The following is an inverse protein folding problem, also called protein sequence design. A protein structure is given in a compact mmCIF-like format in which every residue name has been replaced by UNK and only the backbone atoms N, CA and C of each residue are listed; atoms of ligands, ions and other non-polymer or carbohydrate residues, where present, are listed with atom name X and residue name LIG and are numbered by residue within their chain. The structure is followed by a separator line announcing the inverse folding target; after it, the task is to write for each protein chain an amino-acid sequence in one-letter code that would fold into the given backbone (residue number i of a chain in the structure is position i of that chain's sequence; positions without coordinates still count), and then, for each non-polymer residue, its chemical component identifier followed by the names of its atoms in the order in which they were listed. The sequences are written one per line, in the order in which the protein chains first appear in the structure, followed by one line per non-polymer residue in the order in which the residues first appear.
data_IF_939656455438
#
_entry.id   IF_939656455438
#
_cell.length_a   1.000
_cell.length_b   1.000
_cell.length_c   1.000
_cell.angle_alpha   90.00
_cell.angle_beta   90.00
_cell.angle_gamma   90.00
#
_symmetry.space_group_name_H-M   'P 1'
#
loop_
_entity.id
_entity.type
_entity.pdbx_description
1 polymer ?
#
# COMPACT_ATOMS: atom_id res chain seq x y z
N UNK A 1 29.01 -33.14 -4.19
CA UNK A 1 28.33 -33.99 -4.83
C UNK A 1 27.33 -34.99 -4.31
N UNK A 2 26.00 -35.36 -5.38
CA UNK A 2 25.13 -36.19 -5.14
C UNK A 2 25.79 -37.73 -5.43
N UNK A 3 25.26 -38.81 -5.19
CA UNK A 3 25.85 -39.81 -6.08
C UNK A 3 25.96 -39.94 -7.64
N UNK A 4 25.10 -39.51 -8.64
CA UNK A 4 25.58 -38.94 -10.20
C UNK A 4 26.56 -38.13 -9.93
N UNK A 5 27.07 -37.34 -9.28
CA UNK A 5 28.11 -36.17 -9.73
C UNK A 5 27.99 -35.17 -9.85
N UNK A 6 26.84 -34.30 -9.19
CA UNK A 6 26.03 -33.59 -9.80
C UNK A 6 26.24 -32.46 -8.34
N UNK A 7 26.85 -31.44 -8.62
CA UNK A 7 26.40 -29.97 -7.46
C UNK A 7 25.66 -30.68 -6.25
N UNK A 8 25.82 -30.96 -5.20
CA UNK A 8 24.67 -30.30 -4.31
C UNK A 8 25.03 -29.15 -3.21
N UNK A 9 23.70 -28.51 -2.77
CA UNK A 9 24.17 -27.13 -1.82
C UNK A 9 23.70 -27.89 -0.47
N UNK A 10 24.62 -27.47 0.28
CA UNK A 10 24.28 -28.11 2.00
C UNK A 10 24.85 -27.25 2.61
N UNK A 11 23.60 -26.86 3.71
CA UNK A 11 23.88 -25.69 4.86
C UNK A 11 24.48 -26.76 6.03
N UNK A 12 25.16 -26.14 6.24
CA UNK A 12 27.03 -26.43 7.26
C UNK A 12 26.29 -25.22 8.58
N UNK A 13 26.01 -25.94 9.43
CA UNK A 13 25.58 -25.19 11.08
C UNK A 13 26.64 -26.23 12.02
N UNK A 14 27.58 -25.79 12.03
CA UNK A 14 28.59 -26.50 13.32
C UNK A 14 29.10 -25.45 14.36
N UNK A 15 29.23 -25.91 15.52
CA UNK A 15 30.12 -25.36 16.82
C UNK A 15 31.12 -25.98 17.16
N UNK A 16 32.31 -25.27 17.53
CA UNK A 16 33.60 -25.75 17.76
C UNK A 16 33.08 -25.42 19.76
N UNK A 17 33.50 -26.72 19.73
CA UNK A 17 34.00 -27.02 21.27
C UNK A 17 34.90 -26.84 21.55
N UNK A 18 35.74 -26.20 22.59
CA UNK A 18 37.00 -26.49 23.06
C UNK A 18 37.55 -27.06 24.15
N UNK A 19 38.49 -27.49 24.26
CA UNK A 19 38.71 -28.45 25.54
C UNK A 19 39.33 -27.58 26.94
N UNK A 20 39.60 -27.73 27.96
CA UNK A 20 39.57 -27.76 29.23
C UNK A 20 41.35 -26.34 29.06
N UNK A 21 41.35 -25.86 28.28
CA UNK A 21 42.58 -24.94 27.36
C UNK A 21 42.42 -24.06 26.82
N UNK A 22 41.14 -24.07 26.43
CA UNK A 22 40.32 -23.27 25.46
C UNK A 22 40.85 -23.84 24.00
N UNK A 23 41.65 -24.61 23.61
CA UNK A 23 41.98 -25.29 21.97
C UNK A 23 40.40 -25.77 21.67
N UNK A 24 40.76 -25.23 19.89
CA UNK A 24 39.84 -26.54 19.10
C UNK A 24 39.66 -27.68 19.40
N UNK A 25 38.99 -28.54 19.64
CA UNK A 25 38.89 -30.32 20.29
C UNK A 25 37.88 -30.83 19.70
N UNK A 26 36.65 -30.38 19.11
CA UNK A 26 35.49 -30.97 18.66
C UNK A 26 35.03 -29.92 17.54
N UNK A 27 34.61 -30.17 16.10
CA UNK A 27 33.48 -29.40 15.48
C UNK A 27 31.79 -30.02 15.53
N UNK A 28 30.89 -29.91 16.17
CA UNK A 28 29.68 -30.45 16.52
C UNK A 28 28.93 -29.94 15.31
N UNK A 29 28.69 -30.36 13.90
CA UNK A 29 27.48 -29.30 13.32
C UNK A 29 26.64 -30.45 12.62
N UNK A 30 25.74 -29.95 11.85
CA UNK A 30 24.31 -30.37 10.86
C UNK A 30 24.61 -29.72 9.92
N UNK A 31 24.40 -30.78 9.05
CA UNK A 31 24.99 -30.61 7.22
C UNK A 31 22.96 -30.98 6.80
N UNK A 32 22.53 -30.18 6.08
CA UNK A 32 21.28 -30.27 6.00
C UNK A 32 21.43 -29.76 3.91
N UNK A 33 21.62 -30.97 3.08
CA UNK A 33 21.31 -30.89 1.80
C UNK A 33 20.50 -29.84 1.56
N UNK A 34 20.34 -28.85 0.68
CA UNK A 34 19.41 -27.74 0.06
C UNK A 34 18.90 -28.36 -1.50
N UNK A 35 17.94 -28.45 -1.40
CA UNK A 35 17.55 -28.51 -3.18
C UNK A 35 18.01 -27.70 -3.66
N UNK A 36 17.64 -27.77 -5.14
CA UNK A 36 18.95 -27.04 -5.86
C UNK A 36 17.55 -25.81 -6.31
N UNK A 37 16.45 -26.13 -6.03
CA UNK A 37 15.86 -24.33 -5.68
C UNK A 37 15.61 -24.05 -4.70
N UNK A 38 16.67 -24.12 -3.44
CA UNK A 38 16.70 -23.71 -1.70
C UNK A 38 18.11 -23.10 -1.62
N UNK A 39 18.59 -21.74 -2.00
CA UNK A 39 19.74 -21.40 -2.01
C UNK A 39 19.69 -20.45 -1.08
N UNK A 40 20.46 -20.45 0.42
CA UNK A 40 20.59 -19.08 0.86
C UNK A 40 21.24 -18.57 1.01
N UNK A 41 20.92 -17.40 1.49
CA UNK A 41 21.30 -15.67 1.07
C UNK A 41 22.74 -16.08 1.39
N UNK A 42 23.51 -15.25 0.38
CA UNK A 42 24.89 -15.56 1.11
C UNK A 42 25.23 -14.45 1.94
N UNK A 43 24.38 -13.33 2.37
CA UNK A 43 24.83 -12.00 3.26
C UNK A 43 24.08 -12.88 4.94
N UNK A 44 23.08 -13.15 5.01
CA UNK A 44 21.87 -13.45 5.91
C UNK A 44 22.20 -14.73 6.09
N UNK A 45 22.74 -15.62 5.02
CA UNK A 45 22.57 -17.10 5.66
C UNK A 45 21.05 -17.58 5.74
N UNK A 46 20.36 -16.89 5.44
CA UNK A 46 18.80 -17.38 5.68
C UNK A 46 18.31 -18.44 4.28
N UNK A 47 17.31 -18.86 4.03
CA UNK A 47 16.41 -19.35 3.35
C UNK A 47 15.50 -18.13 2.79
N UNK A 48 15.62 -18.05 1.37
CA UNK A 48 14.96 -17.40 0.79
C UNK A 48 13.15 -17.81 0.50
N UNK A 49 12.61 -16.98 -0.35
CA UNK A 49 11.30 -16.79 -0.55
C UNK A 49 10.75 -18.26 -1.41
N UNK A 50 11.66 -18.89 -2.42
CA UNK A 50 11.74 -20.11 -2.73
C UNK A 50 10.94 -21.24 -1.61
N UNK A 51 12.05 -20.53 -0.71
CA UNK A 51 11.81 -21.89 0.67
C UNK A 51 10.59 -22.07 1.60
N UNK A 52 10.26 -20.44 1.59
CA UNK A 52 9.07 -20.03 2.36
C UNK A 52 7.87 -20.49 1.77
N UNK A 53 7.95 -20.39 0.39
CA UNK A 53 6.86 -20.96 -0.33
C UNK A 53 6.38 -22.26 -0.45
N UNK A 54 8.04 -23.29 -0.87
CA UNK A 54 7.61 -24.80 -0.72
C UNK A 54 6.76 -25.11 0.91
N UNK A 55 7.51 -24.38 2.06
CA UNK A 55 6.84 -24.29 3.02
C UNK A 55 5.39 -24.53 3.16
N UNK A 56 4.94 -23.22 3.14
CA UNK A 56 2.98 -23.18 3.28
C UNK A 56 2.69 -23.94 2.04
N UNK A 57 3.03 -24.36 0.64
CA UNK A 57 2.71 -24.91 0.04
C UNK A 57 2.39 -26.73 0.39
N UNK A 58 3.27 -27.24 1.29
CA UNK A 58 3.10 -27.85 2.22
C UNK A 58 1.40 -28.71 3.14
N UNK A 59 0.88 -27.69 3.23
CA UNK A 59 -0.29 -27.46 4.08
C UNK A 59 -1.78 -27.25 3.19
N UNK A 60 -1.90 -28.44 2.63
CA UNK A 60 -3.11 -28.51 1.74
C UNK A 60 -4.36 -28.11 2.19
N UNK A 61 -4.58 -28.75 3.48
CA UNK A 61 -5.60 -28.88 4.12
C UNK A 61 -5.77 -27.33 5.25
N UNK A 62 -5.06 -26.92 5.12
CA UNK A 62 -5.53 -25.41 5.32
C UNK A 62 -4.00 -25.11 6.27
N UNK A 63 -3.75 -23.95 6.94
CA UNK A 63 -2.78 -23.49 7.78
C UNK A 63 -2.75 -24.11 9.41
N UNK A 64 -1.51 -24.33 9.91
CA UNK A 64 -1.95 -24.72 11.67
C UNK A 64 -2.06 -23.04 12.00
N UNK A 65 -2.46 -23.27 13.04
CA UNK A 65 -2.88 -21.95 14.01
C UNK A 65 -1.80 -21.34 14.29
N UNK A 66 -1.29 -19.72 14.40
CA UNK A 66 -0.17 -19.63 14.12
C UNK A 66 0.21 -17.61 13.90
N UNK A 67 1.20 -17.45 13.21
CA UNK A 67 1.13 -16.36 12.71
C UNK A 67 2.52 -16.02 11.17
N UNK A 68 1.92 -15.00 10.85
CA UNK A 68 3.81 -14.65 10.12
C UNK A 68 3.70 -13.06 10.70
N UNK A 69 5.07 -13.14 10.37
CA UNK A 69 5.54 -11.73 11.01
C UNK A 69 6.90 -11.15 9.90
N UNK A 70 6.57 -10.21 8.97
CA UNK A 70 6.97 -9.58 7.93
C UNK A 70 8.09 -8.63 8.60
N UNK A 71 8.71 -8.43 8.79
CA UNK A 71 9.72 -7.26 9.50
C UNK A 71 11.02 -6.97 7.94
N UNK A 72 10.95 -5.28 8.00
CA UNK A 72 11.96 -4.97 7.18
C UNK A 72 12.57 -4.07 7.76
N UNK A 73 14.02 -3.75 7.49
CA UNK A 73 14.86 -2.50 8.06
C UNK A 73 14.10 -0.83 7.39
N UNK A 74 13.81 0.28 8.22
CA UNK A 74 13.28 1.04 8.20
C UNK A 74 14.56 2.15 7.01
N UNK A 75 14.06 2.96 5.81
CA UNK A 75 15.04 3.54 5.18
C UNK A 75 16.23 2.96 5.02
N UNK A 76 16.59 1.60 4.58
CA UNK A 76 17.92 1.12 4.53
C UNK A 76 18.75 1.31 3.45
N UNK A 77 17.86 1.66 2.42
CA UNK A 77 18.62 2.61 1.29
C UNK A 77 19.54 3.42 1.25
N UNK A 78 19.16 4.25 2.63
CA UNK A 78 19.97 5.82 2.79
C UNK A 78 21.05 4.80 4.10
N UNK A 79 20.75 3.80 4.70
CA UNK A 79 22.19 3.19 5.11
C UNK A 79 23.17 2.74 3.91
N UNK A 80 22.83 2.27 2.89
CA UNK A 80 23.54 2.17 2.14
C UNK A 80 24.36 2.84 1.20
N UNK A 81 23.64 4.37 1.05
CA UNK A 81 23.80 5.59 0.01
C UNK A 81 24.77 5.88 1.48
N UNK A 82 24.86 6.42 2.55
CA UNK A 82 25.59 7.12 3.13
C UNK A 82 27.07 6.02 3.78
N UNK A 83 26.65 4.66 4.20
CA UNK A 83 27.53 3.78 4.47
C UNK A 83 28.42 2.86 3.67
N UNK A 84 27.43 2.61 2.79
CA UNK A 84 28.20 1.60 1.68
C UNK A 84 27.55 0.06 1.58
N UNK A 85 27.28 -0.09 0.87
CA UNK A 85 26.86 -1.76 0.21
C UNK A 85 27.63 -2.59 1.29
N UNK A 86 28.50 -2.91 1.71
CA UNK A 86 29.74 -3.92 2.42
C UNK A 86 29.03 -3.43 4.10
N UNK A 87 28.69 -2.11 4.42
CA UNK A 87 28.10 -1.93 5.92
C UNK A 87 26.34 -2.13 5.71
N UNK A 88 25.65 -1.99 4.70
CA UNK A 88 24.37 -2.41 4.37
C UNK A 88 24.16 -3.98 5.19
N UNK A 89 25.06 -4.66 4.00
CA UNK A 89 25.12 -6.34 4.24
C UNK A 89 25.60 -6.56 5.56
N UNK A 90 26.38 -5.63 6.10
CA UNK A 90 26.73 -6.03 8.13
C UNK A 90 25.36 -5.88 8.47
N UNK A 91 24.92 -4.82 8.50
CA UNK A 91 23.71 -4.43 9.25
C UNK A 91 22.20 -5.41 9.04
N UNK A 92 22.53 -5.86 7.60
CA UNK A 92 21.18 -7.00 7.08
C UNK A 92 21.18 -8.18 7.82
N UNK A 93 22.92 -8.40 8.16
CA UNK A 93 23.60 -10.28 8.41
C UNK A 93 23.02 -10.03 10.28
N UNK A 94 23.99 -8.18 10.80
CA UNK A 94 23.15 -8.52 12.16
C UNK A 94 21.81 -8.83 12.77
N UNK A 95 20.88 -8.07 11.68
CA UNK A 95 19.38 -8.57 12.12
C UNK A 95 18.81 -9.23 11.88
N UNK A 96 19.57 -10.45 10.77
CA UNK A 96 19.14 -11.64 10.86
C UNK A 96 19.48 -12.23 12.32
N UNK A 97 20.81 -12.13 12.57
CA UNK A 97 21.39 -12.76 13.58
C UNK A 97 20.68 -12.32 14.96
N UNK A 98 20.30 -10.82 15.13
CA UNK A 98 18.83 -10.28 16.10
C UNK A 98 17.90 -10.96 16.48
N UNK A 99 17.50 -11.33 15.09
CA UNK A 99 16.30 -12.38 14.54
C UNK A 99 15.94 -13.54 15.47
N UNK A 100 17.12 -14.51 14.48
CA UNK A 100 17.43 -15.57 15.04
C UNK A 100 17.71 -15.91 15.94
N UNK A 101 17.99 -14.92 17.03
CA UNK A 101 18.27 -15.07 18.69
C UNK A 101 17.30 -15.08 19.48
N UNK A 102 16.00 -14.68 19.04
CA UNK A 102 15.34 -14.04 19.35
C UNK A 102 13.60 -15.02 19.05
N UNK A 103 13.22 -15.59 18.38
CA UNK A 103 12.51 -16.84 17.72
C UNK A 103 12.79 -18.12 18.18
N UNK A 104 11.91 -18.76 18.79
CA UNK A 104 12.06 -20.09 19.47
C UNK A 104 11.82 -21.20 18.09
N UNK A 105 12.76 -22.22 18.40
CA UNK A 105 13.24 -23.38 17.73
C UNK A 105 11.74 -24.02 16.96
N UNK A 106 10.65 -23.93 17.32
CA UNK A 106 9.26 -23.95 16.10
C UNK A 106 9.21 -23.34 15.11
N UNK A 107 9.42 -22.17 15.43
CA UNK A 107 9.49 -20.64 14.33
C UNK A 107 10.48 -20.94 13.37
N UNK A 108 10.27 -20.08 12.25
CA UNK A 108 11.12 -20.34 11.04
C UNK A 108 11.46 -19.24 10.48
N UNK A 109 12.52 -18.76 10.01
CA UNK A 109 12.96 -17.40 9.46
C UNK A 109 13.47 -17.74 8.49
N UNK A 110 13.08 -16.37 7.75
CA UNK A 110 13.94 -16.57 6.36
C UNK A 110 13.65 -15.10 5.58
N UNK A 111 14.83 -14.48 4.43
CA UNK A 111 14.65 -13.62 3.83
C UNK A 111 13.74 -13.69 2.34
N UNK A 112 13.14 -12.76 2.59
CA UNK A 112 12.26 -12.87 0.77
C UNK A 112 12.76 -11.51 0.49
N UNK A 113 12.96 -10.61 0.43
CA UNK A 113 13.40 -9.60 -0.03
C UNK A 113 14.56 -8.64 0.24
N UNK A 114 15.54 -7.74 -0.34
CA UNK A 114 16.61 -7.18 -0.07
C UNK A 114 17.11 -7.05 1.33
N UNK A 115 15.45 -6.09 2.50
CA UNK A 115 15.72 -5.92 3.52
C UNK A 115 14.62 -6.24 4.39
N UNK A 116 14.06 -7.18 3.82
CA UNK A 116 13.21 -8.16 4.42
C UNK A 116 13.15 -9.27 4.83
N UNK A 117 12.53 -9.81 6.30
CA UNK A 117 12.19 -11.10 6.70
C UNK A 117 11.44 -11.70 7.30
N UNK A 118 11.29 -12.88 7.32
CA UNK A 118 9.90 -13.33 7.52
C UNK A 118 9.86 -14.30 8.48
N UNK A 119 9.33 -14.50 9.82
CA UNK A 119 9.43 -15.37 10.40
C UNK A 119 7.84 -15.72 10.63
N UNK A 120 7.95 -17.31 10.75
CA UNK A 120 6.56 -17.92 11.05
C UNK A 120 6.46 -18.77 12.26
N UNK A 121 5.29 -18.45 12.53
CA UNK A 121 4.73 -19.43 13.71
C UNK A 121 3.79 -20.36 13.62
N UNK A 122 4.05 -21.48 13.77
CA UNK A 122 2.57 -22.31 13.49
C UNK A 122 2.60 -23.70 14.96
N UNK A 123 3.26 -23.18 15.79
CA UNK A 123 3.30 -23.41 17.34
C UNK A 123 1.78 -22.72 17.98
N UNK A 124 0.66 -22.54 17.19
CA UNK A 124 -0.33 -21.86 18.19
C UNK A 124 0.13 -20.52 18.78
N UNK A 125 0.75 -19.57 17.87
CA UNK A 125 0.88 -18.49 18.65
C UNK A 125 0.11 -17.42 18.05
N UNK A 126 -0.54 -16.44 18.99
CA UNK A 126 -1.36 -15.82 18.89
C UNK A 126 -0.69 -14.11 18.25
N UNK A 127 -1.65 -12.80 17.69
CA UNK A 127 -0.95 -11.61 17.41
C UNK A 127 -0.59 -11.28 18.69
N UNK A 128 -0.48 -11.33 20.08
CA UNK A 128 0.03 -11.45 21.48
C UNK A 128 1.70 -11.70 21.28
N UNK A 129 1.88 -12.68 20.56
CA UNK A 129 2.96 -13.16 20.98
C UNK A 129 3.82 -12.44 19.51
N UNK A 130 3.53 -12.17 18.51
CA UNK A 130 4.04 -12.03 17.01
C UNK A 130 4.68 -10.48 18.08
N UNK A 131 3.71 -9.82 18.98
CA UNK A 131 4.14 -8.37 19.41
C UNK A 131 4.69 -8.56 20.14
N UNK A 132 4.80 -9.30 21.37
CA UNK A 132 5.96 -9.55 21.75
C UNK A 132 7.35 -9.82 21.24
N UNK A 133 7.25 -10.87 20.35
CA UNK A 133 8.58 -11.14 19.23
C UNK A 133 9.01 -9.81 18.93
N UNK A 134 8.38 -9.23 18.27
CA UNK A 134 8.65 -7.84 17.88
C UNK A 134 9.37 -6.65 18.53
N UNK A 135 8.94 -6.80 20.21
CA UNK A 135 9.37 -5.61 21.19
C UNK A 135 10.79 -6.40 21.76
N UNK A 136 10.91 -7.74 21.56
CA UNK A 136 12.01 -8.41 21.63
C UNK A 136 13.52 -8.21 20.30
N UNK A 137 13.14 -8.25 19.62
CA UNK A 137 13.79 -8.17 18.58
C UNK A 137 14.43 -7.09 18.58
N UNK A 138 13.89 -5.85 18.72
CA UNK A 138 13.92 -4.24 18.59
C UNK A 138 14.32 -4.18 19.97
N UNK A 139 14.60 -4.72 20.91
CA UNK A 139 15.30 -4.43 22.29
C UNK A 139 16.62 -5.25 21.75
N UNK A 140 16.88 -6.33 21.37
CA UNK A 140 17.98 -6.83 20.88
C UNK A 140 18.53 -5.89 19.52
N UNK A 141 17.93 -5.16 18.95
CA UNK A 141 18.87 -4.57 17.98
C UNK A 141 19.55 -2.97 18.22
N UNK A 142 18.45 -2.36 19.66
CA UNK A 142 19.07 -1.21 20.25
C UNK A 142 20.42 -1.81 20.99
N UNK A 143 20.60 -2.58 21.68
CA UNK A 143 21.65 -3.76 22.17
C UNK A 143 22.96 -3.31 21.43
N UNK A 144 22.62 -3.56 19.92
CA UNK A 144 23.35 -4.18 19.02
C UNK A 144 23.81 -2.83 18.47
N UNK A 145 22.65 -1.35 18.36
CA UNK A 145 23.13 -0.29 18.18
C UNK A 145 24.04 0.68 18.98
N UNK A 146 23.70 0.26 20.54
CA UNK A 146 24.36 1.22 21.60
C UNK A 146 25.96 0.19 21.82
N UNK A 147 26.34 -1.21 21.24
CA UNK A 147 27.60 -2.01 21.43
C UNK A 147 28.36 -1.89 20.43
N UNK A 148 27.56 -0.78 18.98
CA UNK A 148 28.57 -0.57 18.07
C UNK A 148 28.88 0.84 17.87
N UNK A 149 28.31 1.85 19.12
CA UNK A 149 28.85 3.43 19.25
C UNK A 149 27.92 3.80 18.21
N UNK A 150 26.62 3.58 18.09
CA UNK A 150 25.57 4.67 17.49
C UNK A 150 26.22 4.77 16.09
N UNK A 151 27.10 4.25 15.71
CA UNK A 151 27.62 4.00 14.32
C UNK A 151 26.12 4.32 13.05
N UNK A 152 25.46 3.94 12.79
CA UNK A 152 24.18 3.80 12.87
C UNK A 152 22.87 3.96 13.43
N UNK A 153 22.11 4.75 13.12
CA UNK A 153 20.87 3.84 14.13
C UNK A 153 19.54 4.31 13.10
N UNK A 154 19.16 3.14 13.38
CA UNK A 154 18.12 2.65 12.23
C UNK A 154 17.29 2.22 12.97
N UNK A 155 15.92 1.43 12.42
CA UNK A 155 14.84 0.93 12.98
C UNK A 155 14.38 -0.17 12.25
N UNK A 156 13.45 -1.64 12.88
CA UNK A 156 12.48 -2.15 12.05
C UNK A 156 11.03 -1.96 12.04
N UNK A 157 10.22 -1.75 11.08
CA UNK A 157 8.94 -1.97 10.87
C UNK A 157 8.26 -3.32 10.64
N UNK A 158 7.32 -3.63 11.39
CA UNK A 158 6.81 -5.62 11.19
C UNK A 158 5.13 -5.63 10.78
N UNK A 159 4.66 -6.20 10.18
CA UNK A 159 3.58 -6.73 9.60
C UNK A 159 2.99 -7.95 9.79
N UNK A 160 2.02 -8.43 11.21
CA UNK A 160 1.98 -9.50 11.76
C UNK A 160 0.45 -9.49 10.99
N UNK A 161 0.35 -11.28 10.69
CA UNK A 161 -0.57 -11.55 9.78
C UNK A 161 -1.09 -12.97 10.80
N UNK A 162 -2.20 -13.21 11.14
CA UNK A 162 -2.81 -14.65 11.92
C UNK A 162 -2.95 -15.33 10.91
N UNK A 163 -2.67 -16.56 10.80
CA UNK A 163 -3.13 -17.73 9.67
C UNK A 163 -4.41 -18.07 9.79
N UNK A 164 -5.81 -17.76 10.62
CA UNK A 164 -6.74 -17.76 10.51
C UNK A 164 -7.48 -16.46 9.90
N UNK A 165 -6.71 -15.51 9.25
CA UNK A 165 -7.43 -14.53 8.69
C UNK A 165 -6.60 -14.63 6.88
N UNK A 166 -5.92 -16.24 6.51
CA UNK A 166 -5.75 -15.68 5.28
C UNK A 166 -5.80 -17.10 4.75
N UNK A 167 -6.03 -16.85 2.99
CA UNK A 167 -6.49 -17.85 2.44
C UNK A 167 -5.89 -19.46 2.33
N UNK A 168 -4.68 -19.12 3.14
CA UNK A 168 -3.87 -20.27 3.11
C UNK A 168 -2.65 -20.37 1.68
N UNK A 169 -3.06 -19.75 0.91
CA UNK A 169 -2.18 -19.58 0.13
C UNK A 169 -1.00 -18.53 -0.08
N UNK A 170 0.14 -18.93 -0.39
CA UNK A 170 1.72 -18.22 -0.38
C UNK A 170 1.28 -16.95 -0.80
N UNK A 171 0.47 -16.44 -2.06
CA UNK A 171 0.51 -15.02 -3.03
C UNK A 171 -0.45 -13.78 -1.83
N UNK A 172 -1.28 -15.19 -1.12
CA UNK A 172 -2.40 -14.38 0.18
C UNK A 172 -1.84 -13.73 1.17
N UNK A 173 -0.44 -14.82 1.89
CA UNK A 173 0.39 -14.33 2.66
C UNK A 173 1.14 -13.03 2.70
N UNK A 174 1.60 -13.28 1.38
CA UNK A 174 2.90 -12.20 0.78
C UNK A 174 2.18 -11.06 0.72
N UNK A 175 0.70 -10.73 0.15
CA UNK A 175 0.36 -9.79 -0.24
C UNK A 175 -0.40 -8.69 1.10
N UNK A 176 -0.93 -9.64 1.98
CA UNK A 176 -1.90 -9.51 3.84
C UNK A 176 -0.43 -8.64 4.30
N UNK A 177 1.14 -9.73 4.40
CA UNK A 177 2.33 -9.35 5.25
C UNK A 177 2.75 -7.97 4.58
N UNK A 178 3.12 -7.90 3.50
CA UNK A 178 3.34 -6.65 2.79
C UNK A 178 2.03 -5.47 3.39
N UNK A 179 1.24 -6.08 3.15
CA UNK A 179 0.30 -4.69 3.02
C UNK A 179 0.79 -4.14 4.67
N UNK A 180 0.45 -5.25 5.33
CA UNK A 180 0.45 -4.81 7.12
C UNK A 180 2.05 -4.20 7.52
N UNK A 181 3.00 -4.74 6.85
CA UNK A 181 4.68 -3.86 7.15
C UNK A 181 4.43 -2.40 6.24
N UNK A 182 3.57 -2.55 5.21
CA UNK A 182 3.56 -0.70 4.61
C UNK A 182 2.99 -0.09 5.31
N UNK A 183 1.69 -0.44 5.85
CA UNK A 183 1.03 -0.13 7.03
C UNK A 183 1.49 0.47 8.49
N UNK A 184 2.71 -0.10 8.73
CA UNK A 184 3.54 -0.08 9.53
C UNK A 184 4.44 1.33 9.52
N UNK A 185 5.02 1.11 8.33
CA UNK A 185 6.23 1.88 7.86
C UNK A 185 5.61 3.54 7.68
N UNK A 186 4.16 3.16 7.31
CA UNK A 186 3.58 4.77 6.91
C UNK A 186 2.92 5.17 8.40
N UNK A 187 2.67 4.46 8.97
CA UNK A 187 2.24 5.38 10.35
C UNK A 187 3.42 5.43 11.28
N UNK A 188 4.51 5.75 10.65
CA UNK A 188 5.74 6.10 10.98
C UNK A 188 6.97 5.61 11.49
N UNK A 189 6.54 4.02 11.63
CA UNK A 189 7.76 3.47 11.48
C UNK A 189 8.13 2.79 12.73
N UNK A 190 9.21 2.09 12.84
CA UNK A 190 9.51 1.35 14.19
C UNK A 190 7.97 1.01 15.27
N UNK A 191 7.40 0.63 14.33
CA UNK A 191 6.20 -0.41 15.16
C UNK A 191 5.76 -1.32 14.41
N UNK A 192 5.04 -2.50 14.97
CA UNK A 192 4.11 -3.69 14.57
C UNK A 192 2.81 -3.29 14.41
N UNK A 193 2.33 -3.68 12.83
CA UNK A 193 1.02 -3.36 12.78
C UNK A 193 0.82 -4.97 12.63
N UNK A 194 -0.72 -4.99 13.35
CA UNK A 194 -1.59 -6.45 12.93
C UNK A 194 -2.50 -6.12 12.16
N UNK A 195 -2.42 -7.14 10.99
CA UNK A 195 -3.39 -6.61 9.67
C UNK A 195 -5.03 -6.98 10.39
N UNK A 196 -5.36 -5.79 9.80
CA UNK A 196 -7.33 -5.89 10.72
C UNK A 196 -7.91 -5.92 8.60
N UNK A 197 -8.97 -6.70 8.39
CA UNK A 197 -9.24 -6.88 7.50
C UNK A 197 -9.99 -5.52 6.98
N UNK A 198 -10.82 -4.81 7.86
CA UNK A 198 -11.21 -3.59 7.81
C UNK A 198 -10.51 -2.94 7.10
N UNK A 199 -9.68 -2.39 7.42
CA UNK A 199 -8.36 -1.62 6.89
C UNK A 199 -7.84 -1.45 5.99
N UNK A 200 -7.69 -3.10 5.13
CA UNK A 200 -7.17 -3.53 3.94
C UNK A 200 -7.99 -3.27 3.26
N UNK A 201 -9.19 -3.38 3.42
CA UNK A 201 -10.96 -3.37 2.31
C UNK A 201 -11.21 -1.59 2.37
N UNK A 202 -10.61 -0.67 3.11
CA UNK A 202 -10.61 0.70 2.75
C UNK A 202 -9.02 1.60 1.99
N UNK A 203 -8.20 0.34 2.48
CA UNK A 203 -7.16 0.44 1.48
C UNK A 203 -7.54 -0.02 0.10
N UNK A 204 -8.20 -1.36 0.03
CA UNK A 204 -8.32 -1.19 -1.84
C UNK A 204 -9.75 -0.89 -2.07
N UNK A 205 -10.41 -0.21 -1.04
CA UNK A 205 -11.75 1.00 -1.80
C UNK A 205 -10.49 2.21 -2.42
N UNK A 206 -9.79 2.39 -1.40
CA UNK A 206 -8.51 3.99 -2.08
C UNK A 206 -8.16 3.66 -3.16
N UNK A 207 -7.87 2.31 -3.40
CA UNK A 207 -6.82 2.20 -4.31
C UNK A 207 -7.78 1.88 -5.79
N UNK A 208 -8.91 1.30 -5.71
CA UNK A 208 -9.66 1.31 -6.88
C UNK A 208 -10.01 2.61 -7.50
N UNK A 209 -10.64 3.80 -5.99
CA UNK A 209 -11.09 4.79 -6.43
C UNK A 209 -9.88 5.64 -7.46
N UNK A 210 -8.96 6.09 -6.65
CA UNK A 210 -7.49 6.36 -7.05
C UNK A 210 -7.20 6.22 -8.74
N UNK A 211 -7.54 4.35 -8.81
CA UNK A 211 -6.94 4.05 -10.40
C UNK A 211 -8.57 4.72 -11.36
N UNK A 212 -9.28 4.60 -10.73
CA UNK A 212 -10.51 5.31 -11.89
C UNK A 212 -10.38 6.77 -11.90
N UNK A 213 -10.25 7.54 -11.16
CA UNK A 213 -9.66 8.94 -10.92
C UNK A 213 -8.75 9.20 -12.05
N UNK A 214 -7.60 8.31 -12.03
CA UNK A 214 -6.62 8.75 -13.13
C UNK A 214 -7.21 8.11 -14.25
N UNK A 215 -7.53 7.39 -14.84
CA UNK A 215 -8.59 6.52 -15.97
C UNK A 215 -9.42 8.33 -16.43
N UNK A 216 -10.36 8.04 -15.36
CA UNK A 216 -11.52 9.08 -16.12
C UNK A 216 -10.78 10.68 -16.28
N UNK A 217 -9.59 10.88 -15.98
CA UNK A 217 -8.66 12.37 -15.98
C UNK A 217 -8.07 12.10 -17.40
N UNK A 218 -7.47 10.96 -17.78
CA UNK A 218 -7.01 11.03 -18.86
C UNK A 218 -8.00 10.47 -19.61
N UNK A 219 -9.48 10.26 -19.72
CA UNK A 219 -10.09 9.87 -20.70
C UNK A 219 -11.27 10.73 -20.68
N UNK A 220 -11.25 12.31 -20.86
CA UNK A 220 -12.41 13.20 -21.05
C UNK A 220 -13.18 13.71 -20.26
N UNK A 221 -12.58 13.20 -18.46
CA UNK A 221 -13.47 13.27 -17.50
C UNK A 221 -14.54 12.40 -17.41
N UNK A 222 -14.50 11.19 -17.88
CA UNK A 222 -15.98 10.23 -17.72
C UNK A 222 -15.98 9.82 -16.35
N UNK A 223 -17.36 10.30 -15.88
CA UNK A 223 -17.97 9.96 -14.49
C UNK A 223 -17.58 11.40 -13.71
N UNK A 224 -16.97 12.29 -14.35
CA UNK A 224 -16.93 13.64 -13.27
C UNK A 224 -18.70 14.23 -14.07
N UNK A 225 -19.06 14.87 -12.93
CA UNK A 225 -20.27 15.80 -13.14
C UNK A 225 -20.51 17.05 -12.11
N UNK A 226 -20.80 17.93 -12.90
CA UNK A 226 -20.67 19.48 -11.96
C UNK A 226 -21.96 19.72 -11.73
N UNK A 227 -22.10 19.59 -10.36
CA UNK A 227 -23.84 19.68 -9.26
C UNK A 227 -23.99 21.48 -9.31
N UNK A 228 -25.15 22.18 -9.28
CA UNK A 228 -25.28 23.35 -9.01
C UNK A 228 -26.10 23.46 -7.77
N UNK A 229 -25.83 23.92 -6.33
CA UNK A 229 -26.70 24.60 -5.74
C UNK A 229 -26.89 25.76 -5.64
N UNK A 230 -28.01 26.04 -5.98
CA UNK A 230 -29.02 27.21 -5.90
C UNK A 230 -28.57 28.61 -4.45
N UNK A 231 -28.31 29.98 -5.12
CA UNK A 231 -27.91 30.36 -3.77
C UNK A 231 -28.61 31.66 -4.03
N UNK A 232 -29.89 32.01 -2.77
CA UNK A 232 -30.73 32.99 -2.87
C UNK A 232 -30.55 34.07 -2.30
N UNK A 233 -31.40 35.04 -2.87
CA UNK A 233 -31.61 36.51 -1.54
C UNK A 233 -32.42 36.54 -0.58
N UNK A 234 -32.35 36.51 0.77
CA UNK A 234 -32.86 36.33 1.45
C UNK A 234 -33.86 37.30 1.67
N UNK A 235 -34.08 38.29 1.27
CA UNK A 235 -35.21 39.40 1.03
C UNK A 235 -35.81 39.39 0.36
N UNK A 236 -35.58 39.17 -1.15
CA UNK A 236 -36.09 39.17 -2.50
C UNK A 236 -36.56 37.76 -3.11
N UNK A 237 -35.86 36.92 -1.92
CA UNK A 237 -36.45 35.15 -2.72
C UNK A 237 -35.94 35.11 -3.72
N UNK A 238 -35.23 36.21 -4.74
CA UNK A 238 -34.77 35.53 -6.06
C UNK A 238 -33.59 34.82 -6.32
N UNK A 239 -32.99 34.05 -7.17
CA UNK A 239 -31.66 33.27 -7.33
C UNK A 239 -31.32 34.28 -7.96
N UNK A 240 -29.66 34.46 -6.96
CA UNK A 240 -28.40 35.28 -7.55
C UNK A 240 -27.56 34.75 -7.80
N UNK A 241 -27.26 33.54 -7.73
CA UNK A 241 -25.91 32.26 -7.73
C UNK A 241 -26.29 31.22 -7.33
N UNK A 242 -25.20 30.27 -8.05
CA UNK A 242 -25.04 29.04 -7.71
C UNK A 242 -23.29 28.52 -6.75
N UNK A 243 -23.36 27.77 -6.22
CA UNK A 243 -22.44 26.88 -6.02
C UNK A 243 -22.11 25.95 -6.76
N UNK A 244 -20.74 25.56 -7.51
CA UNK A 244 -20.43 24.55 -8.19
C UNK A 244 -19.53 23.43 -7.44
N UNK A 245 -20.39 22.41 -7.54
CA UNK A 245 -20.21 21.22 -6.94
C UNK A 245 -19.51 20.22 -7.59
N UNK A 246 -18.08 19.90 -7.67
CA UNK A 246 -17.56 18.24 -8.18
C UNK A 246 -18.28 17.32 -8.02
N UNK A 247 -18.68 16.10 -9.03
CA UNK A 247 -19.45 15.07 -8.27
C UNK A 247 -18.92 14.12 -8.77
N UNK A 248 -18.14 12.47 -8.71
CA UNK A 248 -18.08 11.69 -9.31
C UNK A 248 -18.30 10.30 -9.18
N UNK A 249 -18.58 9.60 -10.10
CA UNK A 249 -19.47 8.22 -10.52
C UNK A 249 -18.45 7.26 -11.21
N UNK A 250 -17.81 6.31 -10.72
CA UNK A 250 -17.00 5.27 -11.29
C UNK A 250 -18.10 3.71 -11.83
N UNK A 251 -17.68 2.89 -12.42
CA UNK A 251 -18.48 1.77 -13.39
C UNK A 251 -18.26 1.00 -11.98
N UNK A 252 -19.42 0.26 -11.29
CA UNK A 252 -19.29 -1.06 -10.47
C UNK A 252 -18.74 -2.03 -10.88
N UNK A 253 -17.91 -2.74 -10.42
CA UNK A 253 -17.53 -3.67 -10.73
C UNK A 253 -17.89 -5.08 -9.48
N UNK A 254 -17.82 -6.38 -10.79
CA UNK A 254 -17.96 -7.37 -10.07
C UNK A 254 -17.04 -7.70 -9.14
N UNK A 255 -17.30 -9.02 -8.18
CA UNK A 255 -16.38 -9.46 -7.54
C UNK A 255 -14.82 -10.41 -8.13
N UNK A 256 -15.33 -10.41 -9.48
CA UNK A 256 -14.16 -10.71 -10.23
C UNK A 256 -13.47 -9.99 -11.13
N UNK A 257 -13.85 -8.79 -11.12
CA UNK A 257 -13.21 -7.43 -11.83
C UNK A 257 -13.70 -7.08 -13.09
N UNK A 258 -14.43 -7.49 -13.44
CA UNK A 258 -15.39 -6.83 -14.35
C UNK A 258 -16.38 -6.05 -13.92
N UNK A 259 -17.20 -4.94 -15.38
CA UNK A 259 -17.95 -4.31 -14.92
C UNK A 259 -19.47 -4.68 -14.58
N UNK A 260 -19.78 -4.28 -13.67
CA UNK A 260 -21.65 -4.88 -13.70
C UNK A 260 -22.34 -4.31 -14.46
N UNK A 261 -22.67 -4.77 -15.98
CA UNK A 261 -23.51 -4.25 -15.83
C UNK A 261 -25.56 -5.05 -15.82
N UNK A 262 -26.34 -4.12 -15.86
CA UNK A 262 -27.75 -3.93 -15.81
C UNK A 262 -28.14 -4.22 -17.06
N UNK A 263 -28.56 -5.34 -16.88
CA UNK A 263 -29.60 -5.73 -18.12
C UNK A 263 -31.17 -5.15 -18.59
N UNK A 264 -31.23 -3.83 -19.24
CA UNK A 264 -32.27 -3.30 -19.72
C UNK A 264 -33.49 -4.40 -19.75
N UNK A 265 -34.45 -4.26 -19.50
CA UNK A 265 -35.90 -5.42 -19.53
C UNK A 265 -36.00 -4.21 -20.64
N UNK A 266 -36.52 -5.90 -21.90
CA UNK A 266 -36.68 -5.81 -23.35
C UNK A 266 -38.16 -5.24 -23.19
N UNK A 267 -38.16 -4.30 -24.18
CA UNK A 267 -39.41 -3.70 -24.47
C UNK A 267 -39.89 -4.72 -25.54
N UNK A 268 -41.42 -4.75 -25.39
CA UNK A 268 -41.87 -5.96 -26.36
C UNK A 268 -41.16 -5.79 -27.73
N UNK A 269 -40.50 -5.13 -28.34
CA UNK A 269 -39.97 -4.39 -29.77
C UNK A 269 -38.51 -5.41 -30.31
N UNK A 270 -38.02 -6.49 -29.37
CA UNK A 270 -37.08 -7.66 -29.47
C UNK A 270 -36.25 -6.70 -30.28
N UNK A 271 -35.64 -5.33 -29.74
CA UNK A 271 -34.14 -5.25 -29.93
C UNK A 271 -33.26 -5.44 -29.00
N UNK A 272 -31.87 -5.85 -29.06
CA UNK A 272 -31.08 -6.01 -28.31
C UNK A 272 -30.71 -5.17 -27.06
N UNK A 273 -30.73 -5.88 -26.28
CA UNK A 273 -30.88 -4.97 -24.77
C UNK A 273 -29.28 -4.57 -24.77
N UNK A 274 -29.29 -3.01 -24.79
CA UNK A 274 -27.85 -2.43 -24.52
C UNK A 274 -27.65 -2.74 -23.09
N UNK A 275 -26.76 -3.47 -22.87
CA UNK A 275 -26.05 -3.28 -21.63
C UNK A 275 -25.89 -2.42 -20.70
N UNK A 276 -26.40 -1.73 -20.05
CA UNK A 276 -25.85 -0.56 -19.95
C UNK A 276 -24.91 -0.74 -18.18
N UNK A 277 -23.85 -0.12 -18.30
CA UNK A 277 -22.86 0.20 -17.24
C UNK A 277 -23.60 0.85 -15.82
N UNK A 278 -23.68 -0.07 -15.19
CA UNK A 278 -23.94 0.48 -13.46
C UNK A 278 -22.79 1.17 -13.10
N UNK A 279 -23.40 2.71 -12.52
CA UNK A 279 -22.53 3.15 -12.04
C UNK A 279 -22.59 4.09 -10.52
N UNK A 280 -21.61 4.09 -9.87
CA UNK A 280 -21.40 4.16 -8.14
C UNK A 280 -21.10 5.85 -8.24
N UNK A 281 -22.12 6.46 -7.58
CA UNK A 281 -21.45 7.60 -6.67
C UNK A 281 -20.46 7.77 -5.69
N UNK A 282 -19.34 8.14 -5.79
CA UNK A 282 -18.36 8.11 -4.93
C UNK A 282 -18.76 9.88 -4.39
N UNK A 283 -18.45 9.54 -2.73
CA UNK A 283 -18.80 10.94 -2.12
C UNK A 283 -17.82 11.80 -2.31
N UNK A 284 -17.56 13.18 -2.46
CA UNK A 284 -16.26 14.11 -2.33
C UNK A 284 -15.44 13.81 -1.10
N UNK A 285 -15.99 13.41 0.23
CA UNK A 285 -15.26 13.42 0.98
C UNK A 285 -14.05 12.16 0.83
N UNK A 286 -14.53 11.00 0.06
CA UNK A 286 -13.32 10.32 -0.26
C UNK A 286 -12.71 10.35 -1.43
N UNK A 287 -13.17 11.17 -2.73
CA UNK A 287 -12.20 11.21 -4.10
C UNK A 287 -11.49 12.65 -3.73
N UNK A 288 -11.86 13.50 -3.12
CA UNK A 288 -10.99 15.16 -3.38
C UNK A 288 -9.93 14.97 -2.57
N UNK A 289 -9.68 14.52 -1.20
CA UNK A 289 -8.46 14.07 -1.00
C UNK A 289 -7.65 13.14 -1.36
N UNK A 290 -8.21 12.41 -2.40
CA UNK A 290 -7.04 11.59 -3.65
C UNK A 290 -6.69 12.20 -4.57
N UNK A 291 -7.51 13.12 -5.10
CA UNK A 291 -7.20 14.04 -6.27
C UNK A 291 -5.97 15.07 -6.02
N UNK A 292 -6.17 15.42 -4.55
CA UNK A 292 -5.13 16.06 -4.03
C UNK A 292 -3.59 15.39 -3.32
N UNK A 293 -3.99 14.27 -3.24
CA UNK A 293 -2.92 13.40 -2.90
C UNK A 293 -1.96 12.75 -4.05
N UNK A 294 -2.97 12.93 -5.10
CA UNK A 294 -2.32 12.49 -6.34
C UNK A 294 -1.92 13.49 -7.40
N UNK A 295 -2.43 14.69 -7.14
CA UNK A 295 -2.26 15.84 -7.92
C UNK A 295 -3.12 16.18 -8.89
N UNK A 296 -4.31 14.99 -8.66
CA UNK A 296 -4.90 15.14 -10.07
C UNK A 296 -6.28 15.92 -9.84
N UNK A 297 -6.02 16.66 -9.12
CA UNK A 297 -6.90 18.32 -8.53
C UNK A 297 -6.56 19.04 -9.66
N UNK A 298 -5.26 19.37 -10.28
CA UNK A 298 -5.20 20.36 -10.75
C UNK A 298 -5.93 20.36 -12.24
N UNK A 299 -5.83 19.28 -13.00
CA UNK A 299 -6.38 19.01 -14.08
C UNK A 299 -8.05 18.69 -13.87
N UNK A 300 -8.43 18.41 -12.54
CA UNK A 300 -9.91 18.69 -12.42
C UNK A 300 -10.25 19.45 -12.12
N UNK A 301 -9.92 19.98 -11.37
CA UNK A 301 -10.50 21.66 -10.87
C UNK A 301 -10.27 22.57 -12.07
N UNK A 302 -9.01 22.35 -13.30
CA UNK A 302 -9.26 23.63 -14.09
C UNK A 302 -10.22 23.52 -15.09
N UNK A 303 -10.99 21.48 -15.06
CA UNK A 303 -11.98 20.93 -15.94
C UNK A 303 -13.18 21.74 -15.06
N UNK A 304 -13.23 21.72 -13.93
CA UNK A 304 -14.05 22.67 -13.33
C UNK A 304 -14.62 24.11 -13.40
N UNK A 305 -13.64 24.23 -13.66
CA UNK A 305 -13.75 26.06 -13.84
C UNK A 305 -14.66 26.20 -15.30
N UNK A 306 -13.38 25.40 -16.17
CA UNK A 306 -14.40 25.67 -17.55
C UNK A 306 -15.80 25.23 -17.24
N UNK A 307 -16.32 24.61 -16.51
CA UNK A 307 -17.57 23.78 -16.80
C UNK A 307 -18.50 24.99 -15.76
N UNK A 308 -18.42 25.29 -15.05
CA UNK A 308 -18.85 26.30 -14.16
C UNK A 308 -19.02 27.69 -14.85
N UNK A 309 -17.68 28.27 -15.08
CA UNK A 309 -18.01 29.91 -16.12
C UNK A 309 -18.10 29.30 -17.18
N UNK A 310 -18.37 28.19 -18.17
CA UNK A 310 -19.32 28.33 -19.32
C UNK A 310 -20.93 28.61 -18.72
N UNK A 311 -21.02 27.13 -17.74
CA UNK A 311 -22.75 27.72 -17.30
C UNK A 311 -23.03 28.69 -17.05
N UNK A 312 -22.21 29.49 -16.26
CA UNK A 312 -22.67 30.66 -15.47
C UNK A 312 -23.21 31.65 -16.64
N UNK A 313 -22.22 31.65 -17.97
CA UNK A 313 -22.34 32.47 -18.83
C UNK A 313 -23.50 32.53 -19.65
N UNK A 314 -24.13 31.21 -19.78
CA UNK A 314 -25.15 30.84 -20.50
C UNK A 314 -26.47 31.18 -19.49
N UNK A 315 -26.17 31.26 -17.82
CA UNK A 315 -27.75 31.56 -16.81
C UNK A 315 -27.41 33.10 -17.09
N UNK A 316 -26.35 34.15 -17.36
CA UNK A 316 -26.77 35.75 -17.18
C UNK A 316 -27.14 35.87 -18.57
N UNK A 317 -27.70 35.21 -19.22
CA UNK A 317 -28.48 35.26 -20.35
C UNK A 317 -30.36 35.44 -19.52
N UNK A 318 -30.00 34.87 -18.80
CA UNK A 318 -31.37 34.61 -18.46
C UNK A 318 -31.73 35.24 -16.78
N UNK A 319 -30.87 35.52 -15.86
CA UNK A 319 -30.87 35.60 -14.89
C UNK A 319 -29.45 36.85 -15.01
N UNK A 320 -30.07 38.41 -15.05
CA UNK A 320 -28.70 39.12 -14.90
C UNK A 320 -27.90 39.31 -13.39
N UNK A 321 -26.83 39.54 -13.54
CA UNK A 321 -25.96 39.34 -12.44
C UNK A 321 -25.68 37.99 -11.90
N UNK A 322 -25.58 37.02 -12.90
CA UNK A 322 -26.07 35.68 -11.57
C UNK A 322 -24.49 35.73 -11.57
N UNK A 323 -24.17 35.09 -9.93
CA UNK A 323 -22.81 34.60 -9.91
C UNK A 323 -22.72 33.01 -9.87
N UNK A 324 -21.47 32.65 -10.08
CA UNK A 324 -21.05 31.00 -9.56
C UNK A 324 -19.70 31.15 -8.55
N UNK A 325 -19.85 30.74 -7.36
CA UNK A 325 -18.88 30.38 -6.78
C UNK A 325 -18.29 28.61 -6.74
N UNK A 326 -16.89 28.56 -6.96
CA UNK A 326 -16.07 27.30 -7.00
C UNK A 326 -15.03 27.50 -6.17
N UNK A 327 -15.29 25.86 -5.34
CA UNK A 327 -14.16 25.67 -4.47
C UNK A 327 -12.58 25.58 -5.23
N UNK A 328 -12.00 26.33 -4.27
CA UNK A 328 -10.14 26.01 -4.87
C UNK A 328 -9.57 24.84 -3.98
N UNK A 329 -8.98 23.69 -4.45
CA UNK A 329 -8.06 23.53 -3.71
C UNK A 329 -6.72 23.91 -3.28
N UNK A 330 -6.06 24.11 -2.09
CA UNK A 330 -4.88 24.72 -1.44
C UNK A 330 -4.00 23.96 -2.78
N UNK A 331 -4.10 22.54 -3.34
CA UNK A 331 -2.86 22.10 -3.98
C UNK A 331 -2.68 22.74 -5.02
N UNK A 332 -4.13 23.18 -5.75
CA UNK A 332 -4.04 24.03 -6.98
C UNK A 332 -3.22 25.54 -7.12
N UNK A 333 -4.06 26.26 -5.72
CA UNK A 333 -3.18 27.81 -5.54
C UNK A 333 -1.56 27.29 -5.58
N UNK A 334 -1.28 26.44 -4.83
CA UNK A 334 0.39 26.11 -4.55
C UNK A 334 0.89 25.93 -5.91
N UNK A 335 0.36 25.02 -6.66
CA UNK A 335 1.11 24.15 -7.51
C UNK A 335 0.59 24.46 -8.77
N UNK A 336 -0.46 25.48 -8.78
CA UNK A 336 -0.71 25.65 -10.72
C UNK A 336 -0.61 27.37 -10.71
N UNK A 337 -1.04 27.82 -11.72
CA UNK A 337 -1.70 29.38 -11.87
C UNK A 337 -2.86 29.48 -12.16
N UNK A 338 -3.38 28.80 -11.24
CA UNK A 338 -5.13 29.07 -11.02
C UNK A 338 -5.54 30.41 -11.13
N UNK A 339 -5.21 31.34 -10.38
CA UNK A 339 -5.42 32.74 -11.14
C UNK A 339 -5.59 32.94 -12.63
N UNK A 340 -4.38 32.93 -13.46
CA UNK A 340 -4.60 32.74 -14.75
C UNK A 340 -5.04 32.30 -16.09
N UNK A 341 -5.59 30.66 -14.99
CA UNK A 341 -6.84 30.12 -15.96
C UNK A 341 -8.13 30.44 -15.68
N UNK A 342 -8.76 30.95 -14.41
CA UNK A 342 -9.66 31.55 -14.08
C UNK A 342 -10.17 32.72 -14.75
N UNK A 343 -8.97 33.95 -15.29
CA UNK A 343 -8.66 35.47 -15.81
C UNK A 343 -8.94 34.39 -17.36
N UNK A 344 -8.30 33.90 -18.13
CA UNK A 344 -8.02 32.99 -19.24
C UNK A 344 -9.34 32.28 -19.68
N UNK A 345 -10.43 31.51 -19.04
CA UNK A 345 -11.65 31.35 -18.92
C UNK A 345 -12.67 31.95 -18.61
N UNK A 346 -12.72 33.03 -17.97
CA UNK A 346 -13.57 34.64 -17.53
C UNK A 346 -13.29 35.30 -19.12
N UNK A 347 -12.56 35.71 -19.55
CA UNK A 347 -12.26 36.25 -21.15
C UNK A 347 -13.03 35.16 -22.81
N UNK A 348 -12.40 33.73 -22.18
CA UNK A 348 -13.23 33.44 -23.49
C UNK A 348 -14.54 32.89 -23.11
N UNK A 349 -15.14 32.96 -22.32
CA UNK A 349 -17.00 32.80 -22.06
C UNK A 349 -17.60 34.41 -21.87
N UNK A 350 -16.78 35.48 -21.72
CA UNK A 350 -17.23 36.78 -21.84
C UNK A 350 -18.01 36.90 -20.62
N UNK A 351 -17.14 36.81 -19.25
CA UNK A 351 -17.65 36.93 -18.25
C UNK A 351 -16.71 38.37 -17.32
N UNK A 352 -17.70 39.34 -16.90
CA UNK A 352 -16.66 40.03 -15.49
C UNK A 352 -16.48 38.94 -14.69
N UNK A 353 -14.65 39.77 -13.91
CA UNK A 353 -14.57 38.86 -12.86
C UNK A 353 -15.44 38.71 -11.79
N UNK A 354 -16.24 39.80 -11.35
CA UNK A 354 -17.19 39.50 -10.65
C UNK A 354 -18.29 38.42 -10.48
N UNK A 355 -19.01 37.97 -11.61
CA UNK A 355 -19.63 37.00 -11.65
C UNK A 355 -18.69 35.60 -10.89
N UNK A 356 -17.35 35.48 -10.45
CA UNK A 356 -17.06 34.64 -10.09
C UNK A 356 -16.25 35.00 -8.49
#
# INVERSE_FOLDING_TARGET
LDRAGKPVWINCRGRVLNDADGKPHFLVGCINEIGQKQKADNVSGLLGESSLSAYVEQFEDGLPDGFFLRIGIDDFRDINGDFGMEYGDYILKSTADCIAENIKPSQRLYRILADEFMVVDFSGGDMEAATELYKNIRKSLDTFIEENGYKSVFTISAGAVDTAKTSGTYENIMKLSEYALNTAKDQGKNRCYIYMQEDYDVFLRKKQITRQLHHAVNHGFEGFETYYQPIVDTKTRRLVGAEALMRFSMPERCEDGETKKEAVCVGEDGHDADEKVRWERISPVEFIPLLEETGLIIPAGKWMLHQAISTCSRWQKYIPNFRININLSYVQVMKSRVLTEILTALRLYGLEPSAV
#
